data_IF_576267264010
#
_entry.id   IF_576267264010
#
_cell.length_a   1.000
_cell.length_b   1.000
_cell.length_c   1.000
_cell.angle_alpha   90.00
_cell.angle_beta   90.00
_cell.angle_gamma   90.00
#
_symmetry.space_group_name_H-M   'P 1'
#
loop_
_entity.id
_entity.type
_entity.pdbx_description
1 polymer ?
#
# COMPACT_ATOMS: atom_id res chain seq x y z
N UNK A 1 -15.68 -15.12 31.16
CA UNK A 1 -16.16 -16.10 31.55
C UNK A 1 -15.56 -17.75 30.94
N UNK A 2 -15.80 -17.91 29.39
CA UNK A 2 -15.35 -18.79 28.70
C UNK A 2 -13.74 -18.98 28.51
N UNK A 3 -13.08 -17.79 28.75
CA UNK A 3 -11.46 -17.87 28.72
C UNK A 3 -11.07 -17.67 30.00
N UNK A 4 -11.98 -17.88 31.06
CA UNK A 4 -11.02 -18.07 32.55
C UNK A 4 -10.40 -17.19 32.52
N UNK A 5 -10.65 -16.17 32.35
CA UNK A 5 -9.32 -14.77 33.52
C UNK A 5 -9.90 -14.73 34.07
N UNK A 6 -11.17 -14.90 34.92
CA UNK A 6 -10.90 -14.71 36.50
C UNK A 6 -10.22 -15.80 37.36
N UNK A 7 -10.00 -16.89 36.91
CA UNK A 7 -9.96 -18.67 37.58
C UNK A 7 -8.36 -18.14 37.23
N UNK A 8 -7.66 -17.65 35.90
CA UNK A 8 -6.18 -17.60 35.96
C UNK A 8 -5.97 -16.41 35.42
N UNK A 9 -5.58 -15.57 36.40
CA UNK A 9 -5.57 -14.31 35.62
C UNK A 9 -3.68 -14.37 35.72
N UNK A 10 -3.21 -15.24 36.00
CA UNK A 10 -1.70 -15.17 35.84
C UNK A 10 -1.00 -16.23 34.32
N UNK A 11 -0.48 -15.63 33.99
CA UNK A 11 0.15 -16.05 32.00
C UNK A 11 1.39 -16.71 32.60
N UNK A 12 1.12 -17.87 32.14
CA UNK A 12 1.99 -19.12 32.19
C UNK A 12 3.22 -18.27 30.97
N UNK A 13 4.72 -17.88 31.46
CA UNK A 13 5.74 -17.00 30.83
C UNK A 13 6.44 -18.41 29.72
N UNK A 14 6.16 -19.27 30.32
CA UNK A 14 7.77 -20.44 29.52
C UNK A 14 6.23 -21.12 28.11
N UNK A 15 4.82 -20.84 28.58
CA UNK A 15 4.02 -21.30 27.39
C UNK A 15 3.22 -20.48 26.89
N UNK A 16 3.71 -18.76 26.87
CA UNK A 16 3.72 -18.20 25.75
C UNK A 16 4.95 -17.91 24.92
N UNK A 17 6.37 -18.67 25.46
CA UNK A 17 7.41 -18.33 24.72
C UNK A 17 7.42 -19.53 23.52
N UNK A 18 6.46 -20.62 23.92
CA UNK A 18 6.28 -21.84 22.97
C UNK A 18 5.59 -21.26 21.81
N UNK A 19 4.02 -20.39 22.21
CA UNK A 19 3.24 -20.33 21.78
C UNK A 19 3.48 -18.80 20.41
N UNK A 20 4.67 -17.71 20.86
CA UNK A 20 4.32 -16.69 20.52
C UNK A 20 5.42 -17.10 18.82
N UNK A 21 5.06 -16.69 17.58
CA UNK A 21 5.87 -16.73 16.43
C UNK A 21 6.25 -18.03 16.45
N UNK A 22 5.45 -19.40 16.24
CA UNK A 22 5.64 -20.56 15.76
C UNK A 22 5.59 -19.98 14.48
N UNK A 23 6.56 -21.04 13.67
CA UNK A 23 6.13 -21.26 11.87
C UNK A 23 4.84 -21.31 11.22
N UNK A 24 4.01 -22.20 12.08
CA UNK A 24 2.97 -22.06 11.83
C UNK A 24 1.92 -20.97 11.35
N UNK A 25 2.32 -20.00 12.65
CA UNK A 25 1.43 -18.58 12.79
C UNK A 25 1.82 -17.81 11.89
N UNK A 26 3.56 -17.97 11.75
CA UNK A 26 4.37 -16.84 10.66
C UNK A 26 4.00 -17.19 9.38
N UNK A 27 3.44 -18.37 8.81
CA UNK A 27 3.21 -18.70 8.12
C UNK A 27 1.68 -18.07 7.67
N UNK A 28 1.08 -18.12 8.41
CA UNK A 28 -0.52 -17.98 8.57
C UNK A 28 -0.49 -15.99 8.32
N UNK A 29 0.61 -15.61 9.05
CA UNK A 29 0.24 -14.26 8.94
C UNK A 29 0.86 -13.39 7.32
N UNK A 30 1.81 -14.27 6.96
CA UNK A 30 2.49 -13.71 5.06
C UNK A 30 1.51 -14.45 4.53
N UNK A 31 0.57 -15.33 4.81
CA UNK A 31 -0.31 -15.56 3.77
C UNK A 31 -1.09 -14.85 3.58
N UNK A 32 -1.55 -13.96 4.82
CA UNK A 32 -2.96 -13.17 5.29
C UNK A 32 -2.50 -11.60 4.54
N UNK A 33 -1.75 -11.41 4.41
CA UNK A 33 -0.56 -10.21 3.92
C UNK A 33 -0.53 -10.45 2.30
N UNK A 34 0.18 -11.47 1.70
CA UNK A 34 -0.37 -12.07 0.33
C UNK A 34 -1.69 -11.61 -0.35
N UNK A 35 -2.85 -12.24 0.31
CA UNK A 35 -4.38 -12.22 0.30
C UNK A 35 -4.67 -10.84 0.29
N UNK A 36 -3.79 -9.94 1.39
CA UNK A 36 -4.63 -8.07 1.20
C UNK A 36 -4.42 -7.14 0.09
N UNK A 37 -2.66 -7.84 -0.39
CA UNK A 37 -2.53 -7.08 -1.83
C UNK A 37 -2.57 -7.02 -2.81
N UNK A 38 -4.07 -5.62 -2.99
CA UNK A 38 -4.73 -5.40 -4.18
C UNK A 38 -4.29 -4.79 -5.17
N UNK A 39 -4.58 -5.58 -6.45
CA UNK A 39 -3.60 -5.02 -7.93
C UNK A 39 -4.76 -3.97 -8.37
N UNK A 40 -4.79 -2.84 -8.18
CA UNK A 40 -6.07 -1.51 -8.84
C UNK A 40 -5.72 -1.53 -10.56
N UNK A 41 -4.94 -1.66 -10.60
CA UNK A 41 -3.96 -1.44 -12.20
C UNK A 41 -3.17 -2.44 -12.69
N UNK A 42 -3.37 -2.37 -13.91
CA UNK A 42 -2.06 -2.95 -14.70
C UNK A 42 -1.88 -3.10 -16.14
N UNK A 43 -1.55 -1.60 -16.43
CA UNK A 43 -1.78 -1.04 -18.03
C UNK A 43 -0.24 -1.27 -18.54
N UNK A 44 -0.06 -1.87 -19.75
CA UNK A 44 0.73 -1.43 -20.72
C UNK A 44 -0.09 -1.15 -22.12
N UNK A 45 0.41 -0.69 -22.90
CA UNK A 45 -0.43 -0.62 -24.39
C UNK A 45 -1.07 -1.87 -24.70
N UNK A 46 -0.03 -2.70 -25.19
CA UNK A 46 -0.38 -4.13 -25.66
C UNK A 46 -0.52 -5.03 -24.62
N UNK A 47 0.70 -5.44 -23.51
CA UNK A 47 0.83 -6.64 -22.40
C UNK A 47 0.59 -5.55 -21.18
N UNK A 48 0.28 -6.42 -20.06
CA UNK A 48 0.22 -6.27 -18.53
C UNK A 48 1.15 -5.96 -18.17
N UNK A 49 1.78 -4.66 -17.47
CA UNK A 49 3.20 -4.13 -16.82
C UNK A 49 3.30 -5.10 -15.63
N UNK A 50 2.86 -6.03 -14.85
CA UNK A 50 3.38 -6.67 -13.95
C UNK A 50 2.54 -8.29 -14.55
N UNK A 51 3.10 -9.73 -13.89
CA UNK A 51 4.36 -9.53 -13.40
C UNK A 51 5.49 -9.23 -13.91
N UNK A 52 6.49 -8.98 -13.45
CA UNK A 52 8.05 -8.63 -13.83
C UNK A 52 8.87 -10.11 -13.86
N UNK A 53 9.95 -10.46 -14.91
CA UNK A 53 10.52 -10.85 -15.06
C UNK A 53 11.70 -10.80 -13.96
N UNK A 54 12.27 -12.09 -13.44
CA UNK A 54 13.59 -12.02 -12.67
C UNK A 54 14.93 -11.35 -13.52
N UNK A 55 15.68 -10.64 -12.49
CA UNK A 55 16.52 -10.46 -13.83
C UNK A 55 16.43 -8.97 -14.24
N UNK A 56 15.36 -7.81 -14.24
CA UNK A 56 15.04 -7.31 -14.37
C UNK A 56 15.63 -6.01 -13.73
N UNK A 57 16.35 -4.89 -13.97
CA UNK A 57 17.18 -3.56 -13.75
C UNK A 57 15.88 -2.43 -13.03
N UNK A 58 15.69 -2.13 -11.70
CA UNK A 58 14.99 -1.85 -11.02
C UNK A 58 15.93 -0.25 -9.92
N UNK A 59 15.30 0.06 -9.77
CA UNK A 59 15.05 1.03 -8.97
C UNK A 59 13.99 1.50 -7.94
N UNK A 60 14.47 1.38 -6.92
CA UNK A 60 13.53 1.10 -5.47
C UNK A 60 13.74 2.83 -4.86
N UNK A 61 12.28 3.33 -4.72
CA UNK A 61 12.30 4.48 -3.73
C UNK A 61 11.27 3.84 -2.76
N UNK A 62 11.58 4.11 -1.44
CA UNK A 62 10.53 4.32 -0.25
C UNK A 62 10.11 2.65 0.37
N UNK A 63 11.22 1.52 -0.45
CA UNK A 63 11.13 -0.02 -0.27
C UNK A 63 12.65 -0.57 0.51
N UNK A 64 12.56 -1.37 0.83
CA UNK A 64 13.98 -1.89 1.37
C UNK A 64 14.99 -2.23 0.30
N UNK A 65 15.96 -1.95 -0.44
CA UNK A 65 16.98 -2.30 -1.85
C UNK A 65 17.13 -3.91 -1.75
N UNK A 66 17.71 -4.01 -0.52
CA UNK A 66 18.42 -5.42 0.02
C UNK A 66 16.97 -6.69 -0.73
N UNK A 67 16.07 -6.35 0.02
CA UNK A 67 15.05 -7.35 -0.13
C UNK A 67 14.16 -7.44 -1.80
N UNK A 68 14.87 -6.65 -2.87
CA UNK A 68 14.56 -6.25 -3.86
C UNK A 68 15.58 -6.79 -5.02
N UNK A 69 17.01 -6.86 -4.36
CA UNK A 69 17.95 -7.86 -5.05
C UNK A 69 17.61 -9.22 -4.89
N UNK A 70 16.74 -10.49 -4.31
CA UNK A 70 16.74 -11.19 -4.36
C UNK A 70 15.80 -11.86 -5.80
N UNK A 71 15.22 -10.60 -6.74
CA UNK A 71 14.28 -10.79 -7.58
C UNK A 71 14.96 -9.95 -8.79
N UNK A 72 15.78 -9.19 -8.63
CA UNK A 72 16.43 -8.38 -9.43
C UNK A 72 17.70 -7.67 -9.65
N UNK A 73 17.88 -6.49 -10.56
CA UNK A 73 19.66 -5.98 -10.41
C UNK A 73 18.58 -4.84 -9.67
N UNK A 74 18.99 -4.05 -8.87
CA UNK A 74 18.77 -2.77 -8.22
C UNK A 74 20.02 -1.67 -8.79
N UNK A 75 19.43 -1.00 -9.40
CA UNK A 75 20.32 -0.34 -9.78
C UNK A 75 20.22 1.62 -8.61
N UNK A 76 21.59 2.26 -8.63
CA UNK A 76 21.05 3.91 -7.80
C UNK A 76 20.38 5.10 -8.42
N UNK A 77 19.94 4.65 -9.38
CA UNK A 77 18.85 5.96 -10.34
C UNK A 77 18.48 5.54 -10.79
N UNK A 78 17.04 6.23 -10.94
CA UNK A 78 15.65 6.13 -12.38
C UNK A 78 16.02 5.72 -13.49
N UNK A 79 16.70 6.68 -13.78
CA UNK A 79 17.86 6.62 -15.16
C UNK A 79 18.31 5.66 -15.50
N UNK A 80 18.90 4.54 -15.17
CA UNK A 80 19.49 3.46 -15.27
C UNK A 80 18.19 1.97 -15.40
N UNK A 81 17.32 2.16 -14.57
CA UNK A 81 15.99 1.47 -14.79
C UNK A 81 14.97 1.24 -15.93
N UNK A 82 14.86 -0.44 -15.88
CA UNK A 82 13.67 -0.70 -16.72
C UNK A 82 12.61 -0.63 -15.75
N UNK A 83 12.37 -0.41 -14.50
CA UNK A 83 11.58 -0.74 -14.10
C UNK A 83 11.68 0.62 -12.20
N UNK A 84 10.68 1.57 -12.55
CA UNK A 84 10.88 2.17 -11.11
C UNK A 84 9.52 1.83 -10.31
N UNK A 85 9.98 1.26 -8.87
CA UNK A 85 8.78 0.97 -7.72
C UNK A 85 9.04 2.19 -6.71
N UNK A 86 7.92 2.66 -6.93
CA UNK A 86 7.53 3.62 -6.12
C UNK A 86 6.74 3.61 -5.11
N UNK A 87 7.10 3.18 -3.48
CA UNK A 87 6.39 3.12 -2.38
C UNK A 87 5.70 4.64 -2.10
N UNK A 88 4.71 4.85 -1.25
CA UNK A 88 4.06 5.86 -1.02
C UNK A 88 3.23 5.37 0.16
N UNK A 89 3.77 6.26 1.64
CA UNK A 89 2.88 5.28 3.01
C UNK A 89 1.57 6.39 2.35
N UNK A 90 0.71 5.48 3.57
CA UNK A 90 -0.34 6.15 3.80
C UNK A 90 -0.78 7.98 4.51
N UNK A 91 -1.54 8.86 3.70
CA UNK A 91 -1.35 9.80 4.05
C UNK A 91 -1.72 10.44 5.21
N UNK A 92 -1.19 10.92 6.03
CA UNK A 92 -1.72 12.11 7.19
C UNK A 92 -1.28 13.36 7.02
N UNK A 93 -1.91 13.90 6.22
CA UNK A 93 -2.02 15.18 6.19
C UNK A 93 -2.95 16.02 7.02
N UNK A 94 -2.73 15.92 8.15
CA UNK A 94 -3.65 16.37 9.54
C UNK A 94 -3.42 17.80 9.60
N UNK A 95 -4.00 19.17 10.31
CA UNK A 95 -3.88 20.14 10.21
C UNK A 95 -2.78 20.34 11.53
N UNK A 96 -1.89 20.63 11.21
CA UNK A 96 -0.61 21.21 12.29
C UNK A 96 -1.23 22.25 13.24
N UNK A 97 -0.98 21.75 14.38
CA UNK A 97 -1.17 22.32 15.68
C UNK A 97 -0.42 23.31 16.13
N UNK A 98 -0.65 24.99 16.22
CA UNK A 98 0.07 26.00 16.00
C UNK A 98 0.81 25.41 17.57
N UNK A 99 2.03 25.29 17.82
CA UNK A 99 3.16 25.39 18.40
C UNK A 99 3.34 23.45 19.34
N UNK A 100 2.55 22.55 18.61
CA UNK A 100 3.54 21.34 18.88
C UNK A 100 4.07 20.67 18.07
N UNK A 101 4.92 20.08 19.07
CA UNK A 101 6.05 18.90 17.65
C UNK A 101 5.35 18.29 16.99
N UNK A 102 6.11 18.24 16.02
CA UNK A 102 6.19 17.56 14.47
C UNK A 102 5.57 15.60 14.76
N UNK A 103 6.21 15.04 15.77
CA UNK A 103 5.76 13.84 16.19
C UNK A 103 4.54 13.93 17.27
N UNK A 104 3.64 14.78 17.69
CA UNK A 104 2.51 15.55 18.26
C UNK A 104 1.32 15.28 16.88
N UNK A 105 1.94 16.08 16.28
CA UNK A 105 0.97 16.63 14.94
C UNK A 105 0.55 15.21 14.16
N UNK A 106 1.62 14.52 14.12
CA UNK A 106 1.98 13.22 13.38
C UNK A 106 0.79 12.03 13.85
N UNK A 107 1.11 12.22 14.99
CA UNK A 107 0.03 11.46 16.07
C UNK A 107 -1.53 11.53 16.00
N UNK A 108 -1.72 12.69 16.21
CA UNK A 108 -3.16 13.49 16.30
C UNK A 108 -3.82 13.49 15.21
N UNK A 109 -3.37 13.87 13.72
CA UNK A 109 -3.63 13.24 12.59
C UNK A 109 -3.67 12.07 12.17
N UNK A 110 -3.06 11.14 12.42
CA UNK A 110 -3.54 9.79 12.71
C UNK A 110 -4.10 9.05 13.53
N UNK A 111 -4.34 9.50 15.04
CA UNK A 111 -5.66 9.51 15.58
C UNK A 111 -6.62 9.81 15.46
N UNK A 112 -7.06 10.99 14.38
CA UNK A 112 -8.22 11.74 14.60
C UNK A 112 -8.84 11.06 12.67
N UNK A 113 -8.02 10.39 11.99
CA UNK A 113 -7.89 10.24 10.37
C UNK A 113 -8.38 11.32 9.80
N UNK A 114 -8.19 12.80 10.13
CA UNK A 114 -8.61 13.72 9.31
C UNK A 114 -7.37 14.32 8.48
N UNK A 115 -8.14 15.29 7.85
CA UNK A 115 -7.16 15.82 6.31
C UNK A 115 -7.76 15.64 5.67
N UNK A 116 -6.63 16.24 4.25
CA UNK A 116 -7.34 16.04 3.11
C UNK A 116 -6.32 14.88 2.25
N UNK A 117 -7.06 13.71 2.01
CA UNK A 117 -6.62 12.67 0.97
C UNK A 117 -6.06 12.52 -0.42
N UNK A 118 -5.64 13.69 -1.13
CA UNK A 118 -4.67 14.12 -1.90
C UNK A 118 -3.25 14.01 -2.14
N UNK A 119 -2.22 13.25 -2.49
CA UNK A 119 -0.68 13.28 -2.45
C UNK A 119 -0.29 14.95 -2.73
N UNK A 120 0.60 15.26 -1.87
CA UNK A 120 1.69 16.74 -2.58
C UNK A 120 1.57 16.70 -3.99
N UNK A 121 1.16 17.63 -4.54
CA UNK A 121 1.80 17.85 -6.12
C UNK A 121 3.61 17.03 -6.34
N UNK A 122 4.42 17.78 -5.26
CA UNK A 122 5.78 17.28 -5.48
C UNK A 122 6.12 15.69 -5.66
N UNK A 123 5.01 14.60 -4.98
CA UNK A 123 5.18 13.64 -4.93
C UNK A 123 4.41 13.59 -6.44
N UNK A 124 3.26 13.64 -6.75
CA UNK A 124 2.78 13.69 -8.10
C UNK A 124 3.86 13.93 -9.54
N UNK A 125 4.49 14.70 -9.25
CA UNK A 125 6.12 15.52 -10.46
C UNK A 125 6.50 14.11 -10.05
N UNK A 126 7.12 14.16 -9.13
CA UNK A 126 7.89 12.97 -8.98
C UNK A 126 7.58 11.24 -9.87
N UNK A 127 6.52 11.12 -9.47
CA UNK A 127 6.23 10.05 -10.39
C UNK A 127 5.86 10.06 -11.80
N UNK A 128 5.47 11.16 -12.51
CA UNK A 128 5.30 11.74 -13.72
C UNK A 128 7.17 11.41 -14.31
N UNK A 129 8.00 11.81 -13.19
CA UNK A 129 8.99 11.92 -13.91
C UNK A 129 9.42 10.80 -14.13
N UNK A 130 9.34 9.76 -13.40
CA UNK A 130 9.17 7.88 -13.12
C UNK A 130 9.33 7.34 -14.30
N UNK A 131 7.99 8.01 -14.98
CA UNK A 131 7.17 7.40 -15.63
C UNK A 131 7.30 7.92 -17.12
N UNK A 132 8.07 8.79 -17.12
CA UNK A 132 8.92 9.49 -18.49
C UNK A 132 10.06 8.79 -19.21
N UNK A 133 10.79 8.04 -17.54
CA UNK A 133 11.94 7.56 -17.88
C UNK A 133 11.42 6.08 -18.10
N UNK A 134 10.98 5.17 -17.61
CA UNK A 134 10.88 4.01 -16.89
C UNK A 134 9.41 3.17 -16.54
N UNK A 135 9.30 2.08 -16.74
CA UNK A 135 7.72 1.28 -16.12
C UNK A 135 7.37 1.74 -15.02
N UNK A 136 6.63 2.29 -14.40
CA UNK A 136 6.40 2.78 -13.07
C UNK A 136 5.22 2.12 -12.54
N UNK A 137 6.14 1.29 -11.51
CA UNK A 137 4.67 0.98 -10.73
C UNK A 137 4.63 1.43 -9.38
N UNK A 138 3.68 2.21 -9.06
CA UNK A 138 3.57 2.89 -7.51
C UNK A 138 2.59 1.87 -6.87
N UNK A 139 3.29 1.89 -5.77
CA UNK A 139 2.37 1.18 -4.57
C UNK A 139 1.77 2.07 -3.12
N UNK A 140 0.90 1.88 -3.23
CA UNK A 140 0.32 3.05 -1.65
C UNK A 140 -0.10 1.85 -0.99
N UNK A 141 0.13 2.80 0.63
CA UNK A 141 -0.49 1.95 1.53
C UNK A 141 -1.57 3.02 1.78
N UNK A 142 -3.01 2.15 1.57
CA UNK A 142 -3.88 2.34 2.24
C UNK A 142 -4.81 2.42 3.69
N UNK A 143 -3.82 2.20 4.64
CA UNK A 143 -4.49 2.38 5.90
C UNK A 143 -5.66 3.33 5.98
N UNK A 144 -5.79 4.42 5.14
CA UNK A 144 -6.51 4.89 4.92
C UNK A 144 -7.27 5.64 3.46
N UNK A 145 -8.45 5.42 2.73
CA UNK A 145 -8.24 6.43 1.61
C UNK A 145 -7.65 6.99 0.90
N UNK A 146 -7.04 7.22 -0.37
CA UNK A 146 -6.22 7.92 -0.92
C UNK A 146 -6.84 8.79 -2.33
N UNK A 147 -7.07 9.85 -2.70
CA UNK A 147 -7.31 10.22 -3.99
C UNK A 147 -5.98 9.59 -4.84
N UNK A 148 -6.29 8.63 -5.59
CA UNK A 148 -5.33 7.78 -6.71
C UNK A 148 -5.41 8.38 -7.94
N UNK A 149 -6.41 9.53 -8.35
CA UNK A 149 -6.83 9.57 -9.77
C UNK A 149 -6.01 9.72 -10.53
N UNK A 150 -5.08 10.80 -10.37
CA UNK A 150 -3.37 11.20 -11.00
C UNK A 150 -2.54 9.78 -11.62
N UNK A 151 -2.11 9.47 -9.84
CA UNK A 151 -1.28 8.18 -9.85
C UNK A 151 -1.74 7.11 -10.56
N UNK A 152 -3.41 6.58 -10.59
CA UNK A 152 -3.85 6.08 -11.83
C UNK A 152 -3.42 6.11 -13.20
N UNK A 153 -3.28 7.26 -14.05
CA UNK A 153 -3.51 7.70 -14.88
C UNK A 153 -1.69 7.73 -15.66
N UNK A 154 -0.40 8.05 -14.69
CA UNK A 154 0.73 7.79 -14.79
C UNK A 154 1.29 6.68 -14.54
N UNK A 155 0.77 5.70 -13.49
CA UNK A 155 1.62 4.27 -13.12
C UNK A 155 0.84 3.37 -14.47
N UNK A 156 1.73 2.76 -14.58
CA UNK A 156 1.72 1.38 -15.85
C UNK A 156 1.20 0.17 -15.10
N UNK A 157 1.24 0.13 -13.32
CA UNK A 157 1.02 -0.45 -12.79
C UNK A 157 0.38 0.01 -11.02
N UNK A 158 -0.72 -0.10 -10.82
CA UNK A 158 -1.08 0.27 -9.34
C UNK A 158 -1.21 -0.62 -8.31
N UNK A 159 -0.75 -0.79 -7.18
CA UNK A 159 -1.06 -2.07 -5.80
C UNK A 159 -1.36 -1.19 -4.67
N UNK A 160 -2.38 -1.12 -4.09
CA UNK A 160 -2.90 -0.98 -3.03
C UNK A 160 -2.21 -1.97 -1.72
N UNK A 161 -2.07 -1.65 -0.77
CA UNK A 161 -0.95 -2.14 0.20
C UNK A 161 -1.96 -1.93 1.66
N UNK A 162 -2.17 -2.54 2.98
CA UNK A 162 -2.28 -2.13 3.91
C UNK A 162 -1.40 -2.75 5.23
N UNK A 163 0.12 -2.48 5.10
CA UNK A 163 0.56 -2.74 6.07
C UNK A 163 1.63 -4.12 5.87
N UNK A 164 2.17 -4.41 4.63
CA UNK A 164 2.58 -5.58 4.21
C UNK A 164 4.25 -5.76 4.50
N UNK A 165 4.80 -6.50 4.40
CA UNK A 165 6.48 -6.53 4.63
C UNK A 165 6.63 -6.74 3.19
N UNK A 166 7.77 -5.87 2.61
CA UNK A 166 8.17 -5.26 1.38
C UNK A 166 8.86 -6.65 0.57
N UNK A 167 9.14 -7.81 1.30
CA UNK A 167 9.25 -9.71 0.69
C UNK A 167 8.21 -9.62 0.18
N UNK A 168 7.07 -9.60 0.83
CA UNK A 168 6.01 -10.30 0.56
C UNK A 168 5.18 -9.34 -0.49
N UNK A 169 5.20 -8.33 -0.94
CA UNK A 169 5.20 -7.50 -1.86
C UNK A 169 6.00 -7.90 -3.07
N UNK A 170 6.93 -7.79 -3.06
CA UNK A 170 7.86 -8.50 -4.28
C UNK A 170 7.91 -9.77 -4.71
N UNK A 171 7.18 -10.36 -3.83
CA UNK A 171 6.91 -11.73 -4.47
C UNK A 171 5.11 -11.65 -5.57
N UNK A 172 4.07 -10.61 -4.85
CA UNK A 172 3.45 -10.11 -5.70
C UNK A 172 3.82 -9.73 -7.66
N UNK A 173 4.95 -8.36 -7.28
CA UNK A 173 5.42 -7.40 -8.53
C UNK A 173 6.14 -8.48 -9.20
N UNK A 174 6.92 -9.88 -8.76
CA UNK A 174 7.28 -10.90 -9.67
C UNK A 174 7.11 -12.24 -9.67
N UNK A 175 5.66 -12.25 -9.47
CA UNK A 175 4.25 -13.21 -10.11
C UNK A 175 4.53 -14.41 -9.38
N UNK A 176 5.45 -14.37 -8.18
CA UNK A 176 5.39 -15.63 -7.07
C UNK A 176 3.81 -16.23 -6.46
N UNK A 177 3.35 -14.90 -6.35
CA UNK A 177 2.41 -14.94 -6.00
C UNK A 177 0.72 -14.01 -6.88
N UNK A 178 0.27 -14.45 -7.25
CA UNK A 178 -0.99 -14.03 -7.76
C UNK A 178 -1.94 -13.17 -6.78
N UNK A 179 -2.15 -11.65 -7.32
CA UNK A 179 -2.72 -11.00 -6.44
C UNK A 179 -4.37 -11.23 -6.58
N UNK A 180 -4.73 -11.64 -5.25
CA UNK A 180 -6.14 -11.51 -4.79
C UNK A 180 -7.10 -11.02 -3.56
N UNK A 181 -6.15 -9.63 -3.68
CA UNK A 181 -7.23 -8.25 -2.88
C UNK A 181 -8.21 -7.89 -3.26
N UNK A 182 -8.70 -7.20 -2.46
CA UNK A 182 -9.86 -6.48 -3.41
C UNK A 182 -10.39 -5.22 -2.02
N UNK A 183 -10.53 -4.21 -2.87
CA UNK A 183 -10.48 -2.38 -1.87
C UNK A 183 -12.07 -3.27 -0.85
N UNK A 184 -11.57 -2.82 -0.03
CA UNK A 184 -12.57 -2.97 1.64
C UNK A 184 -13.39 -2.02 1.65
N UNK A 185 -13.00 -0.63 0.66
CA UNK A 185 -14.01 0.51 0.40
C UNK A 185 -13.78 1.29 -0.88
N UNK A 186 -14.22 2.30 -1.08
CA UNK A 186 -13.80 2.79 -2.90
C UNK A 186 -13.04 3.88 -2.51
N UNK A 187 -12.40 4.05 -3.10
CA UNK A 187 -11.58 5.76 -3.78
C UNK A 187 -12.35 6.63 -4.60
N UNK A 188 -12.27 7.40 -3.33
CA UNK A 188 -12.77 8.64 -4.19
C UNK A 188 -11.90 9.53 -5.18
N UNK A 189 -12.61 9.91 -6.15
CA UNK A 189 -12.20 10.75 -7.72
C UNK A 189 -11.36 11.78 -6.93
N UNK A 190 -11.74 12.52 -6.36
CA UNK A 190 -11.41 14.07 -5.34
C UNK A 190 -11.40 14.48 -4.24
N UNK A 191 -11.20 15.50 -3.49
CA UNK A 191 -11.53 15.63 -2.54
C UNK A 191 -13.17 16.58 -2.58
N UNK A 192 -13.23 16.73 -3.37
CA UNK A 192 -15.01 17.68 -4.00
C UNK A 192 -16.04 16.46 -3.76
N UNK A 193 -15.37 15.21 -4.42
CA UNK A 193 -16.23 13.78 -4.17
C UNK A 193 -16.39 13.49 -2.69
N UNK A 194 -15.06 13.40 -2.18
CA UNK A 194 -15.24 13.15 -0.53
C UNK A 194 -16.29 14.25 0.54
N UNK A 195 -16.27 15.57 -0.19
CA UNK A 195 -17.18 16.43 0.63
C UNK A 195 -18.68 16.24 0.50
N UNK A 196 -18.63 15.71 -0.80
CA UNK A 196 -20.38 15.62 -1.09
C UNK A 196 -21.43 14.27 -0.41
N UNK A 197 -20.15 13.12 0.31
CA UNK A 197 -20.32 11.63 0.81
C UNK A 197 -21.43 12.24 1.91
N UNK A 198 -22.43 11.49 1.94
CA UNK A 198 -22.93 11.31 3.24
C UNK A 198 -22.35 10.79 4.62
N UNK A 199 -22.24 11.47 5.51
CA UNK A 199 -21.63 10.45 6.77
C UNK A 199 -22.01 8.96 6.55
N UNK A 200 -23.17 8.57 6.80
CA UNK A 200 -24.01 7.82 7.23
C UNK A 200 -24.20 6.50 6.01
N UNK A 201 -23.49 6.67 5.00
CA UNK A 201 -23.86 5.69 3.61
C UNK A 201 -22.37 5.58 3.25
N UNK A 202 -21.87 4.49 3.46
CA UNK A 202 -20.76 3.97 2.47
C UNK A 202 -20.92 3.68 1.05
N UNK A 203 -20.18 4.14 0.41
CA UNK A 203 -19.40 3.84 -0.56
C UNK A 203 -20.46 4.39 -1.73
N UNK A 204 -20.87 6.15 -1.48
CA UNK A 204 -21.59 6.91 -1.97
C UNK A 204 -20.86 7.47 -2.84
N UNK A 205 -19.76 7.79 -3.19
CA UNK A 205 -18.74 8.66 -3.94
C UNK A 205 -19.59 8.67 -4.95
N UNK A 206 -19.33 10.18 -5.67
CA UNK A 206 -19.64 10.22 -6.99
C UNK A 206 -18.53 10.04 -8.01
N UNK A 207 -18.84 8.82 -8.79
CA UNK A 207 -17.66 8.42 -9.77
C UNK A 207 -16.16 8.38 -9.00
N UNK A 208 -16.20 7.08 -8.00
CA UNK A 208 -15.23 6.72 -7.79
C UNK A 208 -14.17 6.44 -8.36
N UNK A 209 -12.91 6.63 -8.45
CA UNK A 209 -11.47 5.92 -9.22
C UNK A 209 -11.30 4.11 -8.82
N UNK A 210 -11.72 3.67 -7.91
CA UNK A 210 -12.53 2.59 -7.91
C UNK A 210 -13.30 2.29 -7.00
N UNK A 211 -14.15 1.27 -7.33
CA UNK A 211 -15.24 0.71 -6.25
C UNK A 211 -15.22 -0.03 -5.11
N UNK A 212 -15.75 -0.42 -4.20
CA UNK A 212 -16.00 -1.03 -3.47
C UNK A 212 -15.43 -2.25 -3.88
N UNK A 213 -14.97 -3.14 -3.54
CA UNK A 213 -14.75 -4.86 -3.88
C UNK A 213 -13.74 -4.91 -5.16
N UNK A 214 -13.19 -3.66 -5.94
CA UNK A 214 -12.55 -3.79 -6.97
C UNK A 214 -10.79 -4.64 -6.73
N UNK A 215 -10.45 -5.09 -7.51
CA UNK A 215 -9.02 -5.63 -7.58
C UNK A 215 -9.07 -6.42 -8.42
N UNK A 216 -7.58 -6.18 -9.14
CA UNK A 216 -7.40 -7.45 -10.43
C UNK A 216 -6.57 -8.97 -9.84
N UNK A 217 -6.41 -9.81 -11.12
CA UNK A 217 -5.15 -10.62 -11.11
C UNK A 217 -4.39 -10.65 -12.43
N UNK A 218 -3.34 -11.67 -12.50
CA UNK A 218 -2.78 -11.88 -13.51
C UNK A 218 -3.40 -12.81 -14.49
#
# INVERSE_FOLDING_TARGET
FELGLFEQSLVDEDAIASLIRTPEYVAAGLEAQRKSIVLLNNKMTDIPALPFATGTKIFIDGLDPEEAKRYGTVVDSADQADVVILYLPTIFNGNQVPGSDELIDIFLSSLLSDGNLAFDPAILKKAQTYSDNAVLITVVDLNRPAILTELDQISDGLIGTFGVYDSVLFEVIFGQFNPQGKLPFELPSSMDAVMQQKEDIPDDSENPVFEFGHGLSY
#
